data_IF_809202195007
#
_entry.id   IF_809202195007
#
_cell.length_a   1.000
_cell.length_b   1.000
_cell.length_c   1.000
_cell.angle_alpha   90.00
_cell.angle_beta   90.00
_cell.angle_gamma   90.00
#
_symmetry.space_group_name_H-M   'P 1'
#
loop_
_entity.id
_entity.type
_entity.pdbx_description
1 polymer ?
#
# COMPACT_ATOMS: atom_id res chain seq x y z
N UNK A 1 -8.36 -12.78 2.72
CA UNK A 1 -6.88 -11.96 2.63
C UNK A 1 -7.15 -10.46 1.55
N UNK A 2 -6.38 -10.17 1.99
CA UNK A 2 -6.48 -8.72 2.09
C UNK A 2 -5.08 -7.94 1.10
N UNK A 3 -5.40 -7.72 -0.04
CA UNK A 3 -4.23 -6.81 -0.66
C UNK A 3 -4.23 -5.23 -1.15
N UNK A 4 -3.44 -4.85 -0.93
CA UNK A 4 -2.62 -3.61 -1.12
C UNK A 4 -2.17 -2.91 -2.27
N UNK A 5 -2.67 -2.22 -3.03
CA UNK A 5 -2.20 -1.68 -4.33
C UNK A 5 -1.50 -0.49 -4.04
N UNK A 6 -0.14 -0.03 -3.79
CA UNK A 6 -0.09 1.45 -3.00
C UNK A 6 1.28 1.82 -2.81
N UNK A 7 1.63 2.69 -3.19
CA UNK A 7 2.96 3.66 -3.00
C UNK A 7 3.45 3.29 -1.60
N UNK A 8 3.87 2.38 -1.23
CA UNK A 8 4.51 2.57 0.23
C UNK A 8 5.83 3.19 0.54
N UNK A 9 5.91 4.59 1.69
CA UNK A 9 7.29 4.38 1.41
C UNK A 9 7.77 4.04 2.00
N UNK A 10 8.83 3.33 0.82
CA UNK A 10 10.27 2.63 1.06
C UNK A 10 10.98 2.92 0.46
N UNK A 11 12.56 3.44 1.56
CA UNK A 11 13.12 4.08 1.00
C UNK A 11 13.56 3.66 -0.24
N UNK A 12 13.99 3.49 -1.37
CA UNK A 12 14.36 3.22 -2.64
C UNK A 12 15.98 4.01 -3.13
N UNK A 13 16.50 3.39 -3.42
CA UNK A 13 18.13 3.09 -3.48
C UNK A 13 18.61 2.38 -3.97
N UNK A 14 20.18 2.24 -4.27
CA UNK A 14 20.98 1.20 -4.86
C UNK A 14 21.34 0.12 -4.06
N UNK A 15 21.83 -0.80 -4.68
CA UNK A 15 21.80 -2.23 -3.91
C UNK A 15 22.09 -2.16 -2.54
N UNK A 16 21.78 -2.81 -1.72
CA UNK A 16 22.43 -3.01 -0.15
C UNK A 16 23.98 -2.45 0.47
N UNK A 17 24.53 -2.90 -0.58
CA UNK A 17 26.13 -3.47 -0.73
C UNK A 17 26.10 -1.68 -1.20
N UNK A 18 26.32 -1.46 -1.93
CA UNK A 18 26.18 0.22 -2.62
C UNK A 18 26.50 1.07 -1.43
N UNK A 19 24.79 1.02 -1.11
CA UNK A 19 24.30 1.13 0.12
C UNK A 19 25.07 1.73 1.08
N UNK A 20 25.66 0.43 1.58
CA UNK A 20 26.59 0.46 2.65
C UNK A 20 27.66 1.41 2.52
N UNK A 21 28.24 1.17 1.31
CA UNK A 21 29.29 1.99 1.09
C UNK A 21 28.92 3.36 1.25
N UNK A 22 28.05 3.59 0.30
CA UNK A 22 27.99 5.32 0.39
C UNK A 22 28.04 5.56 1.85
N UNK A 23 27.19 5.12 2.84
CA UNK A 23 26.98 5.68 3.96
C UNK A 23 27.72 5.76 4.84
N UNK A 24 28.81 4.98 5.02
CA UNK A 24 30.37 5.16 5.40
C UNK A 24 31.22 6.87 4.75
N UNK A 25 30.48 7.33 3.80
CA UNK A 25 30.98 8.40 3.31
C UNK A 25 29.92 9.61 3.37
N UNK A 26 28.81 9.58 4.19
CA UNK A 26 27.70 10.27 4.71
C UNK A 26 26.93 10.68 3.82
N UNK A 27 26.84 9.86 2.55
CA UNK A 27 26.22 9.69 1.18
C UNK A 27 24.87 9.22 1.50
N UNK A 28 23.59 10.00 1.36
CA UNK A 28 22.32 9.48 1.08
C UNK A 28 21.98 8.96 -0.20
N UNK A 29 22.12 7.99 -0.65
CA UNK A 29 21.86 7.00 -1.91
C UNK A 29 20.11 6.92 -1.78
N UNK A 30 19.61 6.68 -0.81
CA UNK A 30 18.43 6.09 -0.41
C UNK A 30 17.18 7.86 -0.68
N UNK A 31 16.31 8.00 -1.84
CA UNK A 31 14.76 8.84 -1.70
C UNK A 31 13.77 8.08 -0.84
N UNK A 32 14.01 9.11 0.13
CA UNK A 32 12.07 8.82 0.52
C UNK A 32 11.08 8.95 -0.77
N UNK A 33 10.27 7.89 -0.70
CA UNK A 33 9.40 8.21 -2.19
C UNK A 33 8.12 9.25 -1.55
N UNK A 34 8.38 10.42 -2.10
CA UNK A 34 7.15 11.40 -1.70
C UNK A 34 5.75 10.69 -1.90
N UNK A 35 5.36 10.21 -0.38
CA UNK A 35 3.91 10.01 -0.32
C UNK A 35 3.12 11.24 0.18
N UNK A 36 1.93 10.87 0.16
CA UNK A 36 0.95 12.10 0.36
C UNK A 36 1.04 11.79 2.03
N UNK A 37 1.43 12.65 3.05
CA UNK A 37 1.77 12.57 4.45
C UNK A 37 0.55 11.99 5.51
N UNK A 38 -0.81 11.98 4.71
CA UNK A 38 -2.35 11.66 5.32
C UNK A 38 -2.78 10.22 4.78
N UNK A 39 -2.64 9.63 3.57
CA UNK A 39 -3.27 8.50 3.21
C UNK A 39 -2.79 7.36 4.09
N UNK A 40 -1.54 7.18 4.04
CA UNK A 40 -0.86 6.01 4.51
C UNK A 40 -1.37 5.87 6.16
N UNK A 41 -1.37 6.83 7.01
CA UNK A 41 -1.58 6.46 8.14
C UNK A 41 -3.32 5.91 8.09
N UNK A 42 -4.07 6.99 7.54
CA UNK A 42 -5.72 6.38 7.49
C UNK A 42 -5.94 5.06 7.12
N UNK A 43 -4.69 4.81 6.15
CA UNK A 43 -4.73 3.61 5.19
C UNK A 43 -4.70 2.39 6.44
N UNK A 44 -3.30 2.52 6.98
CA UNK A 44 -2.91 1.28 8.10
C UNK A 44 -3.71 1.39 9.26
N UNK A 45 -4.16 2.57 9.56
CA UNK A 45 -4.79 2.37 10.95
C UNK A 45 -6.54 1.77 10.34
N UNK A 46 -6.93 1.70 9.65
CA UNK A 46 -7.71 0.42 8.78
C UNK A 46 -7.37 -0.98 8.96
N UNK A 47 -6.24 -0.85 8.22
CA UNK A 47 -5.62 -2.15 8.32
C UNK A 47 -5.79 -2.99 9.65
N UNK A 48 -4.61 -2.32 10.46
CA UNK A 48 -4.78 -2.53 12.18
C UNK A 48 -5.67 -2.83 12.69
N UNK A 49 -7.42 -2.49 12.17
CA UNK A 49 -8.22 -2.77 12.77
C UNK A 49 -9.10 -4.09 11.84
N UNK A 50 -8.65 -4.35 10.99
CA UNK A 50 -9.30 -5.36 10.46
C UNK A 50 -8.47 -7.33 11.03
N UNK A 51 -7.50 -7.09 11.63
CA UNK A 51 -7.44 -8.23 12.56
C UNK A 51 -8.26 -9.25 12.51
N UNK A 52 -8.13 -10.39 12.08
CA UNK A 52 -6.77 -11.22 11.87
C UNK A 52 -6.42 -11.95 10.50
N UNK A 53 -7.01 -10.66 8.96
CA UNK A 53 -6.89 -11.21 7.88
C UNK A 53 -5.49 -10.56 7.71
N UNK A 54 -4.41 -11.40 7.05
CA UNK A 54 -3.51 -11.20 5.88
C UNK A 54 -3.25 -10.17 5.28
N UNK A 55 -2.53 -9.08 5.22
CA UNK A 55 -2.18 -7.57 4.58
C UNK A 55 -1.33 -8.33 3.50
N UNK A 56 -1.22 -8.30 2.29
CA UNK A 56 -0.11 -7.94 1.03
C UNK A 56 -0.25 -6.58 0.30
N UNK A 57 1.45 -5.75 0.42
CA UNK A 57 1.45 -4.75 -0.36
C UNK A 57 1.87 -5.14 -1.90
N UNK A 58 1.16 -4.67 -2.71
CA UNK A 58 1.84 -4.84 -3.98
C UNK A 58 2.30 -3.60 -4.58
N UNK A 59 3.38 -3.62 -4.94
CA UNK A 59 3.83 -1.73 -5.50
C UNK A 59 2.93 -2.06 -7.17
N UNK A 60 2.80 -0.76 -7.12
CA UNK A 60 2.08 -0.11 -8.46
C UNK A 60 2.79 -0.46 -9.98
N UNK A 61 4.70 -0.40 -9.38
CA UNK A 61 5.32 -0.30 -10.61
C UNK A 61 5.53 -2.13 -10.46
N UNK A 62 4.94 -3.14 -10.09
CA UNK A 62 5.25 -4.39 -10.31
C UNK A 62 4.42 -5.12 -11.37
N UNK A 63 4.78 -6.42 -12.25
CA UNK A 63 3.39 -6.80 -13.49
C UNK A 63 2.90 -7.12 -12.49
N UNK A 64 2.43 -7.34 -11.02
CA UNK A 64 1.11 -7.50 -10.35
C UNK A 64 0.50 -6.67 -9.93
N UNK A 65 0.83 -5.27 -9.61
CA UNK A 65 0.59 -3.98 -9.49
C UNK A 65 -0.31 -3.96 -10.56
N UNK A 66 0.44 -3.71 -11.53
CA UNK A 66 0.03 -3.14 -12.89
C UNK A 66 -1.20 -4.14 -13.88
N UNK A 67 -1.31 -4.90 -13.22
CA UNK A 67 -2.52 -6.19 -13.50
C UNK A 67 -3.39 -5.95 -12.60
N UNK A 68 -3.80 -5.61 -11.61
CA UNK A 68 -4.55 -5.09 -10.50
C UNK A 68 -5.08 -4.19 -10.94
N UNK A 69 -4.32 -2.76 -11.52
CA UNK A 69 -5.06 -1.78 -12.15
C UNK A 69 -5.58 -1.71 -13.02
N UNK A 70 -5.24 -2.42 -13.83
CA UNK A 70 -5.79 -2.88 -15.34
C UNK A 70 -7.03 -3.63 -14.79
N UNK A 71 -6.99 -5.12 -14.25
CA UNK A 71 -7.93 -5.78 -13.45
C UNK A 71 -9.46 -5.04 -13.00
N UNK A 72 -9.14 -3.93 -12.40
CA UNK A 72 -10.17 -3.11 -11.44
C UNK A 72 -10.20 -1.52 -12.74
N UNK A 73 -9.54 -1.54 -13.34
CA UNK A 73 -9.88 -0.14 -14.03
C UNK A 73 -9.49 0.90 -13.71
N UNK A 74 -8.70 0.91 -13.03
CA UNK A 74 -8.46 1.95 -11.47
C UNK A 74 -6.84 2.43 -11.90
N UNK A 75 -6.42 3.79 -12.09
CA UNK A 75 -5.39 4.12 -11.93
C UNK A 75 -5.22 4.75 -10.59
N UNK A 76 -6.04 4.59 -9.75
CA UNK A 76 -6.26 5.84 -8.64
C UNK A 76 -5.59 5.03 -7.12
N UNK A 77 -4.38 5.33 -6.90
CA UNK A 77 -3.65 4.60 -5.40
C UNK A 77 -4.29 5.38 -4.42
N UNK A 78 -4.69 4.65 -3.05
CA UNK A 78 -3.97 3.10 -2.96
C UNK A 78 -5.36 2.16 -3.29
N UNK A 79 -5.03 1.19 -4.04
CA UNK A 79 -6.22 0.46 -4.45
C UNK A 79 -6.20 -0.75 -3.20
N UNK A 80 -7.52 -1.29 -2.64
CA UNK A 80 -7.53 -1.72 -1.49
C UNK A 80 -8.41 -3.34 -1.70
N UNK A 81 -7.96 -4.10 -2.01
CA UNK A 81 -8.62 -5.59 -2.29
C UNK A 81 -8.69 -6.58 -1.82
N UNK A 82 -10.66 -7.04 -0.87
CA UNK A 82 -10.12 -7.93 0.10
C UNK A 82 -11.04 -9.23 -1.05
N UNK A 83 -10.35 -10.29 -0.75
CA UNK A 83 -11.37 -11.70 -1.03
C UNK A 83 -11.09 -11.73 -2.97
N UNK A 84 -10.85 -11.25 -3.56
CA UNK A 84 -10.77 -10.86 -4.93
C UNK A 84 -11.67 -9.43 -5.68
N UNK A 85 -12.08 -9.15 -4.72
CA UNK A 85 -13.25 -7.72 -4.92
C UNK A 85 -12.17 -6.45 -4.56
N UNK A 86 -12.71 -5.52 -5.47
CA UNK A 86 -12.43 -4.09 -5.19
C UNK A 86 -13.08 -3.77 -3.95
N UNK A 87 -12.44 -3.08 -2.79
CA UNK A 87 -13.37 -2.32 -1.81
C UNK A 87 -13.02 -1.05 -1.61
N UNK A 88 -11.85 -0.11 -2.19
CA UNK A 88 -11.07 0.82 -2.51
C UNK A 88 -10.40 1.19 -3.35
N UNK A 89 -10.76 2.26 -4.26
CA UNK A 89 -9.70 3.30 -4.78
C UNK A 89 -9.42 4.68 -5.04
N UNK A 90 -8.43 4.96 -4.33
CA UNK A 90 -7.90 6.28 -4.60
C UNK A 90 -7.48 6.71 -3.04
N UNK A 91 -7.63 8.16 -2.64
CA UNK A 91 -7.05 8.75 -1.35
C UNK A 91 -7.92 8.38 -0.19
N UNK A 92 -7.62 7.75 1.15
CA UNK A 92 -8.23 7.02 2.31
C UNK A 92 -8.04 8.61 2.78
N UNK A 93 -9.55 8.75 2.86
CA UNK A 93 -9.57 10.10 3.81
C UNK A 93 -10.50 9.86 5.36
N UNK A 94 -10.97 8.73 5.41
CA UNK A 94 -11.66 8.22 6.64
C UNK A 94 -11.43 6.98 6.67
N UNK A 95 -10.79 6.33 7.52
CA UNK A 95 -10.15 5.37 8.23
C UNK A 95 -11.42 4.49 8.35
N UNK A 96 -12.53 5.07 9.23
CA UNK A 96 -13.77 3.99 9.19
C UNK A 96 -14.65 3.58 8.71
N UNK A 97 -14.75 4.61 7.30
CA UNK A 97 -15.48 3.95 6.16
C UNK A 97 -14.33 3.29 5.28
N UNK A 98 -13.63 2.79 5.22
CA UNK A 98 -12.83 1.64 4.62
C UNK A 98 -12.77 0.29 5.41
N UNK A 99 -12.73 0.80 6.67
CA UNK A 99 -13.14 -0.42 7.50
C UNK A 99 -14.17 -1.02 7.49
N UNK A 100 -15.45 -0.40 7.67
CA UNK A 100 -17.17 -0.80 7.10
C UNK A 100 -16.83 -1.48 5.69
N UNK A 101 -16.10 -0.85 5.03
CA UNK A 101 -16.27 -1.74 3.42
C UNK A 101 -15.27 -2.85 3.67
N UNK A 102 -14.05 -2.72 4.43
CA UNK A 102 -13.59 -4.07 4.51
C UNK A 102 -14.40 -5.00 5.45
N UNK A 103 -14.97 -4.82 6.60
CA UNK A 103 -15.52 -6.09 7.19
C UNK A 103 -16.62 -6.41 6.37
N UNK A 104 -17.61 -5.71 5.60
CA UNK A 104 -18.50 -6.05 4.36
C UNK A 104 -17.59 -7.26 3.37
N UNK A 105 -16.86 -6.58 2.74
CA UNK A 105 -16.23 -7.52 1.53
C UNK A 105 -15.39 -8.85 2.30
N UNK A 106 -15.39 -8.73 3.84
CA UNK A 106 -14.13 -10.12 4.69
C UNK A 106 -15.85 -10.65 5.06
N UNK A 107 -16.72 -10.53 5.19
CA UNK A 107 -17.76 -11.54 6.14
C UNK A 107 -17.88 -11.23 7.47
N UNK A 108 -17.23 -10.13 7.70
CA UNK A 108 -16.33 -9.96 9.20
C UNK A 108 -18.09 -9.26 9.77
N UNK A 109 -19.20 -9.40 10.82
CA UNK A 109 -20.04 -8.90 11.44
C UNK A 109 -19.29 -8.33 12.52
#
# INVERSE_FOLDING_TARGET
>A
MIEVVAIVPVEVGICKTCDQVANVFKIKMREELPYGAGDLDALLQALSKAEPHSVRFTSPFTLRGLFLMIKYKTGKLPLVIANGKLVHSGPVKYPDELLKKLRAALEIG
#
